data_IF_055329297253
#
_entry.id   IF_055329297253
#
_cell.length_a   1.000
_cell.length_b   1.000
_cell.length_c   1.000
_cell.angle_alpha   90.00
_cell.angle_beta   90.00
_cell.angle_gamma   90.00
#
_symmetry.space_group_name_H-M   'P 1'
#
loop_
_entity.id
_entity.type
_entity.pdbx_description
1 polymer ?
#
# COMPACT_ATOMS: atom_id res chain seq x y z
N UNK A 1 8.77 13.41 -7.04
CA UNK A 1 7.98 12.46 -6.32
C UNK A 1 9.21 11.69 -6.00
N UNK A 2 9.11 11.22 -4.33
CA UNK A 2 10.08 9.93 -4.26
C UNK A 2 9.42 8.73 -4.22
N UNK A 3 10.06 7.57 -4.61
CA UNK A 3 9.89 6.42 -4.77
C UNK A 3 8.73 5.95 -3.52
N UNK A 4 8.74 6.52 -2.17
CA UNK A 4 7.68 5.88 -1.17
C UNK A 4 6.36 6.69 -1.13
N UNK A 5 6.63 8.02 -1.93
CA UNK A 5 4.97 8.96 -2.19
C UNK A 5 4.20 8.49 -3.24
N UNK A 6 5.36 7.65 -4.18
CA UNK A 6 4.66 7.08 -5.29
C UNK A 6 3.83 5.95 -4.65
N UNK A 7 4.48 4.87 -3.83
CA UNK A 7 3.39 3.97 -3.29
C UNK A 7 2.88 3.97 -2.73
N UNK A 8 2.32 4.65 -1.66
CA UNK A 8 1.70 5.48 -0.59
C UNK A 8 0.54 5.79 -1.71
N UNK A 9 0.86 6.66 -2.85
CA UNK A 9 -0.29 6.91 -3.57
C UNK A 9 -0.61 5.83 -3.78
N UNK A 10 -0.11 4.75 -4.41
CA UNK A 10 -0.87 3.67 -5.43
C UNK A 10 -1.21 2.41 -4.05
N UNK A 11 -0.86 2.35 -2.90
CA UNK A 11 -1.80 1.71 -1.68
C UNK A 11 -3.10 2.49 -1.46
N UNK A 12 -3.55 3.48 -1.65
CA UNK A 12 -4.42 4.44 -1.18
C UNK A 12 -5.64 4.10 -2.40
N UNK A 13 -4.62 4.25 -3.73
CA UNK A 13 -6.35 4.47 -5.03
C UNK A 13 -6.21 3.04 -5.12
N UNK A 14 -5.92 2.03 -4.43
CA UNK A 14 -6.01 0.41 -5.06
C UNK A 14 -6.70 0.05 -3.40
N UNK A 15 -6.87 0.98 -2.14
CA UNK A 15 -7.64 0.64 -0.93
C UNK A 15 -9.00 0.85 -1.32
N UNK A 16 -8.53 2.15 -2.40
CA UNK A 16 -9.88 3.15 -2.62
C UNK A 16 -11.04 2.07 -3.47
N UNK A 17 -10.31 1.47 -4.19
CA UNK A 17 -10.93 1.16 -5.49
C UNK A 17 -11.75 -0.16 -5.13
N UNK A 18 -11.40 -0.64 -4.17
CA UNK A 18 -11.33 -2.36 -3.34
C UNK A 18 -11.62 -2.20 -2.04
N UNK A 19 -12.46 -2.19 -1.19
CA UNK A 19 -12.19 -1.81 0.63
C UNK A 19 -12.05 -4.14 0.67
N UNK A 20 -12.29 -4.57 -0.32
CA UNK A 20 -11.66 -6.38 -0.23
C UNK A 20 -10.28 -6.83 -0.39
N UNK A 21 -9.30 -5.51 -1.15
CA UNK A 21 -7.88 -5.98 -1.28
C UNK A 21 -6.85 -6.66 -0.14
N UNK A 22 -6.56 -7.41 -0.56
CA UNK A 22 -5.22 -7.55 0.04
C UNK A 22 -3.95 -7.70 -0.09
N UNK A 23 -3.12 -7.28 1.46
CA UNK A 23 -1.58 -7.37 1.38
C UNK A 23 -1.06 -7.95 -0.14
N UNK A 24 -1.55 -9.26 -0.24
CA UNK A 24 -0.49 -10.18 -1.15
C UNK A 24 -0.70 -9.40 -2.92
N UNK A 25 -2.36 -9.09 -3.04
CA UNK A 25 -2.33 -8.45 -4.17
C UNK A 25 -2.07 -7.05 -4.16
N UNK A 26 -1.59 -6.53 -3.36
CA UNK A 26 -1.32 -4.92 -3.67
C UNK A 26 0.66 -5.49 -3.76
N UNK A 27 0.92 -6.63 -3.18
CA UNK A 27 2.58 -6.66 -3.21
C UNK A 27 2.89 -7.26 -5.08
N UNK A 28 2.05 -7.93 -5.17
CA UNK A 28 2.35 -8.10 -6.70
C UNK A 28 2.45 -6.64 -7.57
N UNK A 29 1.11 -5.98 -7.57
CA UNK A 29 0.84 -4.95 -8.19
C UNK A 29 2.36 -4.31 -7.80
N UNK A 30 2.60 -3.80 -6.96
CA UNK A 30 3.57 -2.90 -6.49
C UNK A 30 5.33 -3.61 -6.98
N UNK A 31 4.99 -4.84 -7.13
CA UNK A 31 6.21 -5.93 -7.45
C UNK A 31 7.46 -5.28 -6.31
N UNK A 32 6.65 -5.75 -4.98
CA UNK A 32 7.84 -6.26 -4.01
C UNK A 32 7.32 -7.03 -2.47
N UNK A 33 8.30 -7.38 -1.96
CA UNK A 33 8.16 -8.64 -1.05
C UNK A 33 6.61 -8.18 -0.09
N UNK A 34 5.85 -9.41 0.56
CA UNK A 34 4.75 -9.16 1.11
C UNK A 34 4.82 -8.14 2.76
N UNK A 35 6.03 -8.67 2.93
CA UNK A 35 6.67 -8.26 3.96
C UNK A 35 6.67 -6.33 4.22
N UNK A 36 7.45 -5.68 2.78
CA UNK A 36 7.42 -4.74 2.40
C UNK A 36 6.01 -4.03 2.30
N UNK A 37 4.85 -5.01 1.91
CA UNK A 37 4.08 -4.47 1.56
C UNK A 37 3.02 -3.89 2.98
N UNK A 38 3.13 -5.08 4.15
CA UNK A 38 2.55 -4.83 5.31
C UNK A 38 3.38 -3.64 6.11
N UNK A 39 4.28 -3.54 5.95
CA UNK A 39 5.29 -2.06 6.46
C UNK A 39 4.66 -1.06 5.58
N UNK A 40 4.48 -0.91 4.72
CA UNK A 40 3.68 1.08 3.77
C UNK A 40 2.55 0.83 4.64
N UNK A 41 1.57 -0.25 4.37
CA UNK A 41 -0.02 -0.12 5.25
C UNK A 41 0.37 0.08 6.70
N UNK A 42 1.10 -0.25 7.41
CA UNK A 42 0.76 -0.02 8.74
C UNK A 42 1.56 1.38 9.13
N UNK A 43 2.12 1.66 7.84
CA UNK A 43 2.88 3.01 8.24
C UNK A 43 2.04 4.54 7.32
N UNK A 44 0.70 4.20 6.88
CA UNK A 44 -0.26 4.89 6.22
C UNK A 44 -1.23 4.50 7.36
N UNK A 45 -1.24 3.52 7.75
CA UNK A 45 -2.34 3.40 9.24
C UNK A 45 -1.97 4.05 10.54
N UNK A 46 -0.78 4.31 10.71
CA UNK A 46 -0.07 5.40 11.59
C UNK A 46 -0.42 6.77 11.38
N UNK A 47 -0.50 6.96 10.25
CA UNK A 47 -0.68 7.97 9.80
C UNK A 47 -2.07 9.14 9.51
N UNK A 48 -2.97 7.78 9.82
CA UNK A 48 -4.72 7.73 9.82
C UNK A 48 -5.05 7.95 8.26
N UNK A 49 -4.28 7.41 7.24
CA UNK A 49 -4.98 7.43 5.91
C UNK A 49 -5.21 5.76 5.58
N UNK A 50 -5.36 4.73 6.57
CA UNK A 50 -6.58 3.59 6.26
C UNK A 50 -6.53 3.14 7.55
#
# INVERSE_FOLDING_TARGET
>A
MNLQGQRDLILLTELERDGAVTQRSLAIKLGVALGLTNLYVKRLARKGYV
#
